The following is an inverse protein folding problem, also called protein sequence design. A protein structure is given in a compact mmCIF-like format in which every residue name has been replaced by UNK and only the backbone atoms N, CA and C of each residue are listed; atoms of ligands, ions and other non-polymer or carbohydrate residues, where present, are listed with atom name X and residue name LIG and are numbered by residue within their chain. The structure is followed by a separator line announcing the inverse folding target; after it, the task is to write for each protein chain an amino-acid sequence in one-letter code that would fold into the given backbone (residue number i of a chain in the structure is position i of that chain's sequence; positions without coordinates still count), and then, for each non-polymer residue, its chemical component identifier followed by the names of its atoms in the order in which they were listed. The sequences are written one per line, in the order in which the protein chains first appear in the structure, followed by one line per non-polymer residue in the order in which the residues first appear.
data_IF_149267707892
#
_entry.id   IF_149267707892
#
_cell.length_a   1.000
_cell.length_b   1.000
_cell.length_c   1.000
_cell.angle_alpha   90.00
_cell.angle_beta   90.00
_cell.angle_gamma   90.00
#
_symmetry.space_group_name_H-M   'P 1'
#
loop_
_entity.id
_entity.type
_entity.pdbx_description
1 polymer ?
#
# COMPACT_ATOMS: atom_id res chain seq x y z
N UNK A 1 -20.31 0.28 6.58
CA UNK A 1 -20.36 0.80 5.66
C UNK A 1 -19.48 1.34 4.94
N UNK A 2 -19.58 2.51 4.69
CA UNK A 2 -18.77 3.72 4.82
C UNK A 2 -17.54 3.47 5.18
N UNK A 3 -17.03 3.22 6.60
CA UNK A 3 -15.95 2.68 6.85
C UNK A 3 -15.23 1.60 6.76
N UNK A 4 -15.63 0.60 5.88
CA UNK A 4 -15.76 -0.84 5.91
C UNK A 4 -15.32 -0.84 4.33
N UNK A 5 -15.90 0.12 3.43
CA UNK A 5 -15.56 0.60 1.92
C UNK A 5 -14.41 0.84 1.89
N UNK A 6 -14.05 2.03 2.96
CA UNK A 6 -12.87 2.84 2.74
C UNK A 6 -11.68 2.25 3.10
N UNK A 7 -11.69 1.17 4.09
CA UNK A 7 -10.74 0.39 4.67
C UNK A 7 -10.58 -0.70 3.48
N UNK A 8 -11.31 -1.30 2.95
CA UNK A 8 -11.49 -2.14 1.69
C UNK A 8 -10.76 -1.44 0.86
N UNK A 9 -10.75 -0.38 0.32
CA UNK A 9 -10.19 0.49 -0.76
C UNK A 9 -8.23 0.65 -0.07
N UNK A 10 -8.22 0.97 1.01
CA UNK A 10 -6.50 1.03 1.68
C UNK A 10 -6.21 -0.29 1.54
N UNK A 11 -6.74 -1.20 1.71
CA UNK A 11 -5.84 -2.39 1.50
C UNK A 11 -5.37 -2.49 0.25
N UNK A 12 -6.70 -2.21 -0.60
CA UNK A 12 -5.94 -2.76 -2.65
C UNK A 12 -5.07 -1.24 -2.54
N UNK A 13 -5.00 -0.63 -2.06
CA UNK A 13 -3.95 1.17 -2.76
C UNK A 13 -2.97 1.24 -2.29
N UNK A 14 -2.96 0.46 -0.81
CA UNK A 14 -1.62 0.40 0.02
C UNK A 14 -1.21 -0.87 -0.48
N UNK A 15 -1.14 -1.80 -1.03
CA UNK A 15 -0.27 -2.91 -1.44
C UNK A 15 0.29 -2.64 -3.02
N UNK A 16 -0.92 -2.05 -3.72
CA UNK A 16 -0.86 -1.48 -5.12
C UNK A 16 0.47 -0.20 -5.70
N UNK A 17 -0.03 0.36 -4.79
CA UNK A 17 0.92 1.92 -4.81
C UNK A 17 2.10 1.44 -4.13
N UNK A 18 2.60 1.14 -3.04
CA UNK A 18 3.86 0.76 -2.20
C UNK A 18 4.27 -0.59 -3.27
N UNK A 19 4.09 -1.06 -3.34
CA UNK A 19 4.47 -2.58 -4.23
C UNK A 19 4.92 -2.10 -5.48
N UNK A 20 4.47 -1.39 -6.49
CA UNK A 20 4.96 -0.57 -7.19
C UNK A 20 5.52 0.51 -7.34
N UNK A 21 5.94 1.10 -6.11
CA UNK A 21 6.61 2.28 -5.88
C UNK A 21 8.09 2.23 -5.65
N UNK A 22 8.13 0.77 -4.62
CA UNK A 22 9.23 0.18 -3.87
C UNK A 22 10.29 -0.36 -5.36
N UNK A 23 8.99 -2.09 -5.75
CA UNK A 23 9.66 -2.21 -6.89
C UNK A 23 10.08 -1.66 -7.95
N UNK A 24 9.80 -1.26 -8.73
CA UNK A 24 9.72 -0.48 -9.82
C UNK A 24 8.93 -1.11 -11.09
N UNK A 25 8.51 -2.19 -10.64
CA UNK A 25 7.76 -3.55 -11.30
C UNK A 25 6.55 -3.22 -12.19
N UNK A 26 5.73 -3.67 -13.07
CA UNK A 26 4.68 -4.18 -13.32
C UNK A 26 4.25 -5.22 -12.34
N UNK A 27 2.66 -5.06 -12.02
CA UNK A 27 1.78 -5.95 -10.89
C UNK A 27 1.97 -7.68 -11.30
N UNK A 28 2.11 -7.57 -12.59
CA UNK A 28 2.39 -9.27 -13.31
C UNK A 28 3.63 -9.67 -13.05
N UNK A 29 4.85 -8.95 -12.90
CA UNK A 29 6.18 -9.41 -12.50
C UNK A 29 6.48 -9.42 -10.41
N UNK A 30 5.55 -8.66 -10.09
CA UNK A 30 5.55 -8.43 -8.77
C UNK A 30 4.83 -9.87 -8.30
N UNK A 31 3.73 -10.10 -8.53
CA UNK A 31 2.98 -11.68 -8.65
C UNK A 31 3.94 -12.75 -8.67
N UNK A 32 4.66 -12.45 -9.85
CA UNK A 32 5.49 -13.60 -10.66
C UNK A 32 6.95 -14.53 -9.91
N UNK A 33 7.28 -13.21 -8.65
CA UNK A 33 8.39 -13.37 -7.97
C UNK A 33 7.34 -13.81 -6.68
N UNK A 34 7.89 -14.79 -5.76
CA UNK A 34 7.80 -15.41 -4.48
C UNK A 34 7.66 -14.62 -3.41
N UNK A 35 8.73 -13.71 -3.06
CA UNK A 35 9.02 -12.85 -2.51
C UNK A 35 7.81 -11.52 -2.49
N UNK A 36 7.87 -11.21 -3.18
CA UNK A 36 7.38 -9.77 -3.74
C UNK A 36 5.84 -10.22 -4.18
N UNK A 37 5.18 -11.52 -3.88
CA UNK A 37 4.05 -11.96 -4.11
C UNK A 37 4.12 -11.56 -2.78
N UNK A 38 4.41 -12.68 -1.57
CA UNK A 38 4.54 -12.88 -0.08
C UNK A 38 4.34 -11.48 0.07
N UNK A 39 4.78 -10.64 -0.15
CA UNK A 39 5.23 -8.97 0.88
C UNK A 39 3.78 -8.28 0.37
N UNK A 40 2.78 -8.74 -0.92
CA UNK A 40 1.90 -7.89 -1.36
C UNK A 40 0.97 -8.70 -0.51
N UNK A 41 0.65 -9.62 -0.02
CA UNK A 41 0.09 -10.56 0.86
C UNK A 41 -0.18 -9.78 2.19
N UNK A 42 1.59 -9.70 2.56
CA UNK A 42 1.86 -9.30 4.17
C UNK A 42 1.30 -7.93 4.11
N UNK A 43 1.61 -7.46 3.36
CA UNK A 43 1.22 -5.39 3.46
C UNK A 43 -0.61 -5.60 3.68
N UNK A 44 -1.48 -6.01 2.59
CA UNK A 44 -2.58 -6.30 2.59
C UNK A 44 -3.01 -6.74 4.29
N UNK A 45 -2.40 -7.76 4.72
CA UNK A 45 -2.85 -8.14 6.24
C UNK A 45 -2.56 -7.44 7.15
N UNK A 46 -1.57 -6.88 7.01
CA UNK A 46 -1.17 -5.56 8.38
C UNK A 46 -2.87 -4.31 7.80
N UNK A 47 -2.90 -4.08 6.67
CA UNK A 47 -3.91 -3.48 6.64
C UNK A 47 -5.13 -3.39 7.50
N UNK A 48 -5.11 -4.97 7.01
CA UNK A 48 -6.45 -5.49 7.58
C UNK A 48 -6.80 -5.95 8.95
N UNK A 49 -5.55 -5.91 9.93
CA UNK A 49 -5.18 -6.13 11.12
C UNK A 49 -5.52 -4.79 11.85
N UNK A 50 -4.79 -3.37 11.44
CA UNK A 50 -5.25 -2.43 11.61
C UNK A 50 -6.93 -1.75 11.84
N UNK A 51 -7.28 -2.29 10.81
CA UNK A 51 -8.65 -1.99 10.80
C UNK A 51 -9.90 -2.89 11.43
N UNK A 52 -9.41 -4.05 11.57
CA UNK A 52 -10.04 -4.96 12.68
C UNK A 52 -9.68 -4.11 14.17
N UNK A 53 -8.82 -3.69 14.68
CA UNK A 53 -8.02 -3.32 15.45
C UNK A 53 -9.06 -1.93 15.83
N UNK A 54 -9.31 -0.88 15.03
CA UNK A 54 -9.88 -0.04 14.99
C UNK A 54 -11.29 -0.80 15.20
N UNK A 55 -12.14 -1.53 15.03
CA UNK A 55 -13.08 -1.84 15.41
C UNK A 55 -14.18 -1.92 13.35
N UNK A 56 -12.85 -1.94 12.61
CA UNK A 56 -14.00 -1.87 11.65
C UNK A 56 -14.29 -2.95 11.29
N UNK A 57 -15.29 -3.48 10.93
CA UNK A 57 -15.94 -4.81 10.37
C UNK A 57 -15.76 -4.62 8.74
N UNK A 58 -14.92 -5.50 8.15
CA UNK A 58 -14.63 -6.01 6.45
C UNK A 58 -15.18 -6.73 6.33
N UNK A 59 -15.70 -6.91 5.14
CA UNK A 59 -16.55 -7.95 4.48
C UNK A 59 -15.51 -9.19 4.65
N UNK A 60 -15.63 -10.83 4.85
CA UNK A 60 -15.08 -11.69 4.39
C UNK A 60 -13.97 -11.90 3.30
N UNK A 61 -12.76 -12.20 3.53
CA UNK A 61 -12.19 -12.53 2.43
C UNK A 61 -11.90 -11.41 1.80
N UNK A 62 -11.84 -10.65 2.32
CA UNK A 62 -11.73 -8.78 1.61
C UNK A 62 -9.81 -9.00 1.30
N UNK A 63 -8.93 -9.49 1.82
CA UNK A 63 -7.65 -9.51 1.30
C UNK A 63 -7.54 -10.49 0.31
N UNK A 64 -8.01 -12.05 0.01
CA UNK A 64 -8.01 -13.13 -0.74
C UNK A 64 -8.62 -12.37 -1.95
N UNK A 65 -9.73 -11.38 -2.02
CA UNK A 65 -10.65 -11.03 -3.64
C UNK A 65 -9.71 -10.06 -3.72
N UNK A 66 -9.14 -9.29 -3.09
CA UNK A 66 -8.26 -8.16 -3.57
C UNK A 66 -7.44 -9.17 -4.10
N UNK A 67 -6.40 -10.30 -3.25
CA UNK A 67 -5.28 -10.59 -4.49
C UNK A 67 -5.89 -11.20 -5.82
N UNK A 68 -6.85 -11.79 -5.71
CA UNK A 68 -7.55 -12.09 -7.11
C UNK A 68 -7.88 -10.92 -7.70
N UNK A 69 -7.97 -9.67 -7.53
CA UNK A 69 -7.98 -8.52 -8.29
C UNK A 69 -6.87 -8.11 -9.03
N UNK A 70 -5.84 -8.28 -8.07
CA UNK A 70 -4.27 -7.96 -8.34
C UNK A 70 -3.71 -8.70 -9.57
N UNK A 71 -4.37 -10.14 -9.15
CA UNK A 71 -3.57 -11.07 -11.04
C UNK A 71 -4.58 -10.89 -12.15
N UNK A 72 -5.71 -9.59 -11.88
CA UNK A 72 -6.34 -9.32 -13.36
C UNK A 72 -5.27 -7.98 -13.85
N UNK A 73 -4.97 -7.44 -12.49
CA UNK A 73 -4.14 -6.22 -13.38
C UNK A 73 -2.96 -6.31 -14.24
N UNK A 74 -3.06 -5.80 -15.67
CA UNK A 74 -2.43 -5.72 -16.97
C UNK A 74 -0.94 -5.12 -16.27
N UNK A 75 0.07 -5.37 -17.31
CA UNK A 75 1.81 -4.14 -16.93
C UNK A 75 1.21 -3.32 -17.32
N UNK A 76 0.21 -2.55 -18.34
CA UNK A 76 -0.48 -1.05 -18.17
C UNK A 76 -0.79 -0.35 -17.28
N UNK A 77 -1.61 -1.48 -15.81
CA UNK A 77 -2.00 -0.90 -14.96
C UNK A 77 -0.90 -0.09 -13.85
N UNK A 78 -0.88 0.96 -13.79
CA UNK A 78 -0.32 1.57 -12.79
C UNK A 78 -0.80 2.62 -12.05
N UNK A 79 -0.45 2.58 -10.79
CA UNK A 79 -0.63 3.57 -9.67
C UNK A 79 -0.33 4.95 -9.92
N UNK A 80 -1.72 6.09 -8.88
CA UNK A 80 -1.19 7.44 -9.53
C UNK A 80 0.12 7.39 -8.72
N UNK A 81 0.30 7.12 -7.40
CA UNK A 81 1.61 7.69 -6.74
C UNK A 81 2.99 6.96 -7.95
N UNK A 82 2.77 5.74 -8.35
CA UNK A 82 4.01 5.58 -8.93
C UNK A 82 4.22 6.59 -10.29
N UNK A 83 3.67 6.74 -10.67
CA UNK A 83 3.56 7.86 -11.71
C UNK A 83 3.97 9.21 -11.09
N UNK A 84 3.60 9.90 -10.34
CA UNK A 84 4.09 10.65 -9.39
C UNK A 84 5.57 10.56 -8.99
N UNK A 85 6.38 9.31 -8.69
CA UNK A 85 7.60 8.52 -7.97
C UNK A 85 7.90 8.77 -9.27
N UNK A 86 8.02 8.33 -10.74
CA UNK A 86 8.42 8.26 -11.76
C UNK A 86 8.61 9.74 -12.27
N UNK A 87 8.02 10.69 -12.60
CA UNK A 87 8.09 12.28 -12.36
C UNK A 87 8.89 12.99 -11.14
N UNK A 88 9.60 12.55 -10.29
CA UNK A 88 10.14 12.89 -9.17
C UNK A 88 9.47 14.44 -8.65
N UNK A 89 8.03 13.56 -8.53
CA UNK A 89 6.49 14.15 -7.89
C UNK A 89 6.67 14.11 -6.11
N UNK A 90 5.79 15.09 -5.55
CA UNK A 90 5.99 14.77 -4.09
C UNK A 90 4.58 13.46 -3.91
N UNK A 91 4.73 12.49 -3.12
CA UNK A 91 4.42 11.16 -2.87
C UNK A 91 2.50 11.41 -2.00
N UNK A 92 1.69 11.12 -2.26
CA UNK A 92 0.74 10.99 -1.51
C UNK A 92 0.94 9.37 -0.35
N UNK A 93 2.19 9.14 0.07
CA UNK A 93 3.02 8.44 0.85
C UNK A 93 2.27 7.95 2.64
N UNK A 94 2.11 9.48 2.95
CA UNK A 94 1.84 10.01 4.32
C UNK A 94 -0.16 9.93 4.40
N UNK A 95 -0.72 9.68 3.37
CA UNK A 95 -2.15 9.44 3.59
C UNK A 95 -2.58 8.43 3.08
N UNK A 96 -1.71 7.43 2.74
CA UNK A 96 -1.74 5.66 2.40
C UNK A 96 -1.06 4.90 3.66
N UNK A 97 0.04 4.01 3.18
CA UNK A 97 0.81 3.59 4.28
C UNK A 97 1.21 4.57 5.13
N UNK A 98 1.61 5.48 5.21
CA UNK A 98 1.84 6.35 6.30
C UNK A 98 0.76 6.78 7.30
N UNK A 99 -0.32 6.47 6.57
CA UNK A 99 -1.58 6.59 7.79
C UNK A 99 -1.87 5.42 8.44
N UNK A 100 -1.84 4.20 7.53
CA UNK A 100 -1.98 2.74 8.12
C UNK A 100 -0.84 2.54 9.17
N UNK A 101 0.48 3.16 9.23
CA UNK A 101 1.68 3.06 10.09
C UNK A 101 1.44 3.71 11.52
N UNK A 102 0.83 5.09 10.93
CA UNK A 102 0.18 5.77 12.46
C UNK A 102 -0.49 4.87 12.99
N UNK A 103 -2.26 4.92 12.19
CA UNK A 103 -2.95 4.05 13.23
C UNK A 103 -2.48 2.99 13.99
N UNK A 104 -1.77 2.13 13.02
CA UNK A 104 -0.79 0.78 14.11
C UNK A 104 -0.04 1.06 15.21
N UNK A 105 0.52 2.17 14.94
CA UNK A 105 1.54 2.71 16.30
C UNK A 105 0.57 3.04 17.70
N UNK A 106 -1.02 3.84 17.42
CA UNK A 106 -1.87 4.18 18.43
C UNK A 106 -2.68 2.91 18.69
N UNK A 107 -2.51 1.65 18.02
CA UNK A 107 -3.58 0.51 18.30
C UNK A 107 -2.56 -0.76 18.93
N UNK A 108 -1.45 -0.36 18.75
CA UNK A 108 -0.10 -1.10 19.30
C UNK A 108 -0.21 -2.40 17.97
N UNK A 109 -0.71 -2.27 17.39
CA UNK A 109 -0.32 -3.46 15.83
C UNK A 109 1.18 -2.96 15.26
N UNK A 110 1.31 -4.46 15.06
CA UNK A 110 2.84 -4.48 14.04
C UNK A 110 2.29 -4.28 12.41
N UNK A 111 3.19 -3.62 11.70
CA UNK A 111 3.08 -3.23 10.26
C UNK A 111 4.57 -2.95 9.93
N UNK A 112 5.23 -4.10 9.65
CA UNK A 112 6.48 -3.88 9.62
C UNK A 112 7.12 -3.70 7.73
N UNK A 113 6.08 -3.86 6.83
CA UNK A 113 6.01 -4.05 5.31
C UNK A 113 5.49 -2.53 4.77
N UNK A 114 4.55 -1.95 5.75
CA UNK A 114 3.69 -0.81 5.38
C UNK A 114 5.12 0.37 6.29
N UNK A 115 5.48 0.18 7.19
CA UNK A 115 6.67 0.67 7.93
C UNK A 115 7.89 0.96 7.06
N UNK A 116 8.12 -0.34 6.31
CA UNK A 116 9.28 -0.18 5.18
C UNK A 116 9.19 0.60 4.34
N UNK A 117 7.58 0.56 3.79
CA UNK A 117 7.59 1.36 2.03
C UNK A 117 7.99 2.62 2.42
N UNK A 118 7.06 2.96 3.81
CA UNK A 118 6.75 4.34 4.34
C UNK A 118 8.10 4.72 4.30
N UNK A 119 9.17 4.35 5.15
CA UNK A 119 10.65 4.87 5.25
C UNK A 119 11.14 4.85 4.13
N UNK A 120 11.12 4.55 3.06
CA UNK A 120 11.58 4.00 1.38
C UNK A 120 11.21 5.19 0.94
N UNK A 121 10.01 5.41 1.04
CA UNK A 121 9.31 6.57 -0.08
C UNK A 121 9.53 7.51 0.91
N UNK A 122 9.61 7.89 1.77
CA UNK A 122 9.76 9.06 2.30
C UNK A 122 10.96 10.02 2.19
N UNK A 123 11.80 9.15 1.70
CA UNK A 123 13.31 9.68 1.24
C UNK A 123 12.73 10.86 -0.43
N UNK A 124 12.24 9.71 -1.09
CA UNK A 124 11.60 10.31 -2.74
C UNK A 124 10.99 11.38 -2.49
N UNK A 125 9.78 11.50 -1.46
CA UNK A 125 8.85 12.22 -1.38
C UNK A 125 9.67 14.14 -1.00
N UNK A 126 10.57 13.49 0.05
CA UNK A 126 11.00 14.92 0.74
C UNK A 126 12.19 15.42 -0.54
N UNK A 127 12.86 14.60 -1.38
CA UNK A 127 13.67 14.99 -2.55
C UNK A 127 13.03 16.44 -3.08
N UNK A 128 11.46 15.25 -3.64
CA UNK A 128 10.73 16.46 -4.16
C UNK A 128 10.20 17.82 -3.76
N UNK A 129 9.50 17.47 -2.68
CA UNK A 129 9.85 18.66 -1.53
C UNK A 129 10.46 19.93 -1.73
N UNK A 130 11.83 19.25 -1.54
CA UNK A 130 12.67 20.21 -1.45
C UNK A 130 13.23 20.96 -3.11
N UNK A 131 12.82 19.73 -4.10
CA UNK A 131 13.33 20.06 -5.17
C UNK A 131 12.27 21.57 -5.48
N UNK A 132 11.26 21.16 -5.14
CA UNK A 132 10.09 22.47 -5.45
C UNK A 132 10.06 23.85 -4.56
N UNK A 133 10.53 23.76 -3.53
CA UNK A 133 10.81 24.45 -2.83
C UNK A 133 12.41 25.77 -2.35
#
# INVERSE_FOLDING_TARGET
AVASELWAKLIYICALSGMMCITRATFPEILANPGTEQMTWATMREVEAVAEARGIALRPQVVEQTMERFRQVKANGISSMYVDLQRGGPLEIGVLNGAVSRFAKELSVATPINDFIVACLTIAHDRAVKSRG
#
